data_IF_833856326162
#
_entry.id   IF_833856326162
#
_cell.length_a   1.000
_cell.length_b   1.000
_cell.length_c   1.000
_cell.angle_alpha   90.00
_cell.angle_beta   90.00
_cell.angle_gamma   90.00
#
_symmetry.space_group_name_H-M   'P 1'
#
loop_
_entity.id
_entity.type
_entity.pdbx_description
1 polymer ?
#
# COMPACT_ATOMS: atom_id res chain seq x y z
N UNK A 1 -23.62 -9.38 -0.81
CA UNK A 1 -23.36 -8.24 -0.99
C UNK A 1 -22.02 -8.14 -1.61
N UNK A 2 -21.95 -7.24 -2.65
CA UNK A 2 -20.15 -7.18 -3.18
C UNK A 2 -19.26 -6.66 -1.78
N UNK A 3 -17.62 -7.21 -1.92
CA UNK A 3 -16.89 -7.00 -1.56
C UNK A 3 -16.35 -5.82 -1.49
N UNK A 4 -15.86 -5.26 -0.48
CA UNK A 4 -14.87 -3.87 -1.03
C UNK A 4 -13.50 -4.06 -1.18
N UNK A 5 -12.69 -3.63 -2.30
CA UNK A 5 -11.16 -4.16 -2.32
C UNK A 5 -10.21 -2.64 -2.23
N UNK A 6 -9.55 -3.48 -1.17
CA UNK A 6 -8.85 -1.56 -0.62
C UNK A 6 -7.50 -2.03 -0.85
N UNK A 7 -6.43 -1.39 -1.34
CA UNK A 7 -4.92 -1.03 -1.89
C UNK A 7 -4.57 -0.14 -0.55
N UNK A 8 -3.55 -0.36 0.19
CA UNK A 8 -2.52 -0.28 1.31
C UNK A 8 -1.54 0.06 1.26
N UNK A 9 -0.81 0.89 1.47
CA UNK A 9 0.56 1.57 1.70
C UNK A 9 0.35 2.21 2.86
N UNK A 10 1.81 2.13 2.90
CA UNK A 10 2.29 2.93 4.06
C UNK A 10 3.17 4.15 3.72
N UNK A 11 3.52 5.67 3.97
CA UNK A 11 4.43 6.38 3.52
C UNK A 11 6.02 6.49 3.66
N UNK A 12 6.18 5.31 4.57
CA UNK A 12 7.39 5.13 5.29
C UNK A 12 8.07 4.02 5.04
N UNK A 13 9.84 4.15 4.45
CA UNK A 13 10.06 2.66 3.80
C UNK A 13 10.89 2.55 5.17
N UNK A 14 11.26 2.84 6.37
CA UNK A 14 11.88 2.58 7.44
C UNK A 14 11.29 1.27 7.91
N UNK A 15 12.38 0.11 8.44
CA UNK A 15 12.02 -1.22 9.21
C UNK A 15 11.00 -0.86 10.34
N UNK A 16 10.70 0.24 11.08
CA UNK A 16 10.61 0.29 12.29
C UNK A 16 9.44 1.25 11.92
N UNK A 17 9.04 1.62 11.36
CA UNK A 17 7.22 2.54 10.42
C UNK A 17 6.06 2.15 11.51
N UNK A 18 5.56 2.94 12.12
CA UNK A 18 4.46 2.82 13.06
C UNK A 18 3.45 2.66 12.32
N UNK A 19 3.47 3.31 10.88
CA UNK A 19 2.26 3.44 9.66
C UNK A 19 2.69 1.62 9.02
N UNK A 20 3.48 1.37 8.90
CA UNK A 20 3.26 0.22 8.48
C UNK A 20 2.49 -0.86 9.73
N UNK A 21 2.81 -1.03 10.68
CA UNK A 21 2.47 -1.59 11.60
C UNK A 21 0.95 -1.50 12.17
N UNK A 22 0.60 -0.22 11.64
CA UNK A 22 -1.12 0.01 11.39
C UNK A 22 -1.59 -0.19 10.51
N UNK A 23 -1.37 -0.35 9.52
CA UNK A 23 -1.09 -1.50 8.10
C UNK A 23 -1.78 -2.35 8.18
N UNK A 24 -0.99 -3.02 9.34
CA UNK A 24 -0.90 -4.86 9.11
C UNK A 24 -1.59 -5.46 10.41
N UNK A 25 -2.16 -4.08 11.14
CA UNK A 25 -3.51 -4.29 11.89
C UNK A 25 -4.96 -4.03 10.88
N UNK A 26 -4.69 -2.91 10.34
CA UNK A 26 -5.98 -2.58 9.90
C UNK A 26 -6.39 -3.54 8.81
N UNK A 27 -5.22 -4.67 8.23
CA UNK A 27 -5.54 -5.68 7.22
C UNK A 27 -6.07 -7.07 8.27
N UNK A 28 -5.98 -7.14 9.60
CA UNK A 28 -6.09 -8.13 10.85
C UNK A 28 -7.44 -8.28 10.89
N UNK A 29 -7.84 -6.41 11.73
CA UNK A 29 -9.26 -6.04 11.73
C UNK A 29 -10.31 -6.04 10.65
N UNK A 30 -10.14 -6.08 9.29
CA UNK A 30 -11.07 -5.53 8.53
C UNK A 30 -12.27 -6.85 8.51
N UNK A 31 -12.84 -5.82 7.94
CA UNK A 31 -14.58 -6.58 7.91
C UNK A 31 -14.61 -7.93 6.97
N UNK A 32 -15.55 -8.62 7.54
CA UNK A 32 -15.85 -9.95 6.09
C UNK A 32 -16.10 -9.27 4.44
N UNK A 33 -16.77 -7.87 4.86
CA UNK A 33 -17.07 -7.20 3.15
C UNK A 33 -16.14 -6.21 2.61
N UNK A 34 -15.18 -6.51 3.36
CA UNK A 34 -13.22 -6.09 3.00
C UNK A 34 -12.29 -6.53 2.88
N UNK A 35 -11.61 -6.47 2.01
CA UNK A 35 -10.97 -7.27 1.60
C UNK A 35 -9.54 -6.21 1.36
N UNK A 36 -8.05 -5.93 2.23
CA UNK A 36 -7.07 -5.26 2.30
C UNK A 36 -6.29 -5.60 1.55
N UNK A 37 -5.55 -5.06 0.30
CA UNK A 37 -4.19 -5.55 -0.13
C UNK A 37 -3.33 -4.99 0.32
N UNK A 38 -1.80 -5.18 0.71
CA UNK A 38 -0.79 -4.00 1.49
C UNK A 38 0.11 -4.48 0.40
N UNK A 39 0.67 -2.79 -0.29
CA UNK A 39 1.95 -2.75 -1.08
C UNK A 39 2.99 -1.73 -0.11
N UNK A 40 3.82 -2.36 -0.64
CA UNK A 40 5.15 -1.87 -0.66
C UNK A 40 5.89 -0.66 -1.59
N UNK A 41 6.26 0.44 -0.79
CA UNK A 41 6.63 1.65 -2.07
C UNK A 41 7.98 1.54 -2.29
N UNK A 42 8.50 0.31 -1.57
CA UNK A 42 10.32 0.01 -1.96
C UNK A 42 10.45 -0.37 -3.67
N UNK A 43 11.40 -0.02 -3.75
CA UNK A 43 11.73 0.28 -5.32
C UNK A 43 10.49 0.66 -6.45
N UNK A 44 9.66 1.51 -5.85
CA UNK A 44 9.19 2.68 -7.19
C UNK A 44 10.44 3.51 -7.76
N UNK A 45 10.58 3.84 -8.85
CA UNK A 45 11.40 4.67 -9.22
C UNK A 45 10.70 5.81 -9.07
N UNK A 46 11.74 6.97 -9.13
CA UNK A 46 11.12 8.30 -8.51
C UNK A 46 10.34 8.88 -9.63
N UNK A 47 9.60 9.75 -10.13
CA UNK A 47 9.11 10.21 -11.28
C UNK A 47 10.06 10.94 -12.17
N UNK A 48 10.57 10.49 -13.79
CA UNK A 48 11.20 10.97 -14.54
C UNK A 48 10.67 11.26 -15.97
N UNK A 49 9.99 12.74 -16.16
CA UNK A 49 9.41 13.34 -17.38
C UNK A 49 9.70 12.95 -18.59
N UNK A 50 11.05 13.53 -18.58
CA UNK A 50 11.83 12.71 -20.21
C UNK A 50 11.82 11.16 -20.51
N UNK A 51 11.29 10.08 -19.08
CA UNK A 51 11.19 8.81 -19.01
C UNK A 51 9.77 8.67 -20.23
N UNK A 52 8.60 9.57 -19.42
CA UNK A 52 7.09 9.13 -19.37
C UNK A 52 6.68 8.29 -20.83
N UNK A 53 7.75 8.81 -21.94
CA UNK A 53 7.21 8.29 -23.33
C UNK A 53 7.65 7.30 -23.52
N UNK A 54 8.46 6.28 -23.04
CA UNK A 54 9.31 5.30 -22.89
C UNK A 54 8.93 3.96 -22.07
N UNK A 55 7.45 3.34 -21.84
CA UNK A 55 7.47 2.42 -20.97
C UNK A 55 7.94 0.84 -20.86
#
# INVERSE_FOLDING_TARGET
MSEIKILGFAGSLRKGSYNKMLLQEAVRLAPQNAQIETFDLAGIPLYNQDEENDP
#
